data_IF_268318269359
#
_entry.id   IF_268318269359
#
_cell.length_a   1.000
_cell.length_b   1.000
_cell.length_c   1.000
_cell.angle_alpha   90.00
_cell.angle_beta   90.00
_cell.angle_gamma   90.00
#
_symmetry.space_group_name_H-M   'P 1'
#
loop_
_entity.id
_entity.type
_entity.pdbx_description
1 polymer ?
#
# COMPACT_ATOMS: atom_id res chain seq x y z
N UNK A 1 12.42 5.05 1.38
CA UNK A 1 11.99 4.11 2.33
C UNK A 1 10.05 4.22 1.81
N UNK A 2 9.90 3.23 1.59
CA UNK A 2 8.20 3.08 0.68
C UNK A 2 7.48 4.28 1.90
N UNK A 3 7.19 4.98 1.20
CA UNK A 3 6.25 5.97 1.31
C UNK A 3 4.47 5.45 2.12
N UNK A 4 4.50 3.98 2.94
CA UNK A 4 3.39 3.83 3.54
C UNK A 4 2.56 5.04 4.26
N UNK A 5 3.33 6.27 4.76
CA UNK A 5 2.51 7.67 5.17
C UNK A 5 1.63 8.47 4.25
N UNK A 6 2.23 8.09 3.09
CA UNK A 6 1.21 8.72 2.18
C UNK A 6 0.52 8.20 0.89
N UNK A 7 0.55 6.89 1.15
CA UNK A 7 -0.22 6.14 0.59
C UNK A 7 -1.37 5.74 1.43
N UNK A 8 -1.07 5.97 3.11
CA UNK A 8 -2.39 5.62 4.05
C UNK A 8 -3.66 7.12 3.42
N UNK A 9 -2.47 7.88 3.68
CA UNK A 9 -3.34 9.52 3.68
C UNK A 9 -4.13 9.48 2.26
N UNK A 10 -3.52 9.02 1.18
CA UNK A 10 -4.23 8.89 -0.19
C UNK A 10 -5.65 7.80 0.06
N UNK A 11 -5.67 6.67 0.30
CA UNK A 11 -6.11 5.57 0.45
C UNK A 11 -7.62 6.12 2.09
N UNK A 12 -7.22 7.46 2.43
CA UNK A 12 -7.94 7.34 4.01
C UNK A 12 -7.90 6.49 4.77
N UNK A 13 -6.77 5.42 4.97
CA UNK A 13 -6.38 4.29 6.00
C UNK A 13 -5.57 4.87 6.61
N UNK A 14 -5.19 4.66 8.19
CA UNK A 14 -3.68 5.11 8.95
C UNK A 14 -2.79 4.06 8.15
N UNK A 15 -1.51 4.65 8.66
CA UNK A 15 -0.55 4.05 8.39
C UNK A 15 -0.04 2.58 9.19
N UNK A 16 -0.88 2.23 10.27
CA UNK A 16 -0.71 0.82 10.97
C UNK A 16 -2.07 -0.02 9.63
N UNK A 17 -2.76 0.41 9.56
CA UNK A 17 -3.84 -0.77 8.47
C UNK A 17 -2.79 -0.97 7.24
N UNK A 18 -2.05 0.17 7.09
CA UNK A 18 -1.37 -0.15 5.53
C UNK A 18 -0.26 -1.26 5.71
N UNK A 19 0.42 -0.68 7.31
CA UNK A 19 1.28 -1.93 7.56
C UNK A 19 0.87 -3.11 7.74
N UNK A 20 -0.39 -3.53 8.54
CA UNK A 20 -0.83 -4.40 8.61
C UNK A 20 -1.45 -5.27 7.63
N UNK A 21 -1.75 -4.63 6.54
CA UNK A 21 -2.19 -5.23 5.10
C UNK A 21 -0.70 -5.54 4.53
N UNK A 22 0.38 -4.86 4.41
CA UNK A 22 1.48 -5.65 3.87
C UNK A 22 1.85 -6.79 4.58
N UNK A 23 1.62 -6.82 6.28
CA UNK A 23 1.64 -8.05 6.77
C UNK A 23 3.70 -7.62 7.12
N UNK A 24 4.10 -8.62 7.86
CA UNK A 24 5.39 -8.79 7.91
C UNK A 24 6.56 -9.94 7.12
N UNK A 25 5.86 -10.47 5.57
CA UNK A 25 6.74 -10.93 5.05
C UNK A 25 7.16 -10.04 4.16
N UNK A 26 9.00 -10.38 4.12
CA UNK A 26 9.52 -10.00 3.05
C UNK A 26 9.64 -10.80 1.72
N UNK A 27 8.89 -10.21 0.69
CA UNK A 27 8.82 -9.64 0.26
C UNK A 27 6.75 -8.97 0.39
N UNK A 28 6.87 -7.77 0.50
CA UNK A 28 5.32 -7.10 0.86
C UNK A 28 4.56 -7.73 -0.50
N UNK A 29 3.64 -8.34 -0.23
CA UNK A 29 2.93 -8.97 -1.18
C UNK A 29 1.18 -7.47 -1.43
N UNK A 30 1.52 -6.93 -2.48
CA UNK A 30 0.65 -5.61 -2.78
C UNK A 30 -0.96 -6.06 -3.06
N UNK A 31 -0.33 -7.55 -3.69
CA UNK A 31 -2.05 -8.07 -3.95
C UNK A 31 -2.66 -8.19 -2.72
N UNK A 32 -1.97 -8.90 -1.87
CA UNK A 32 -2.98 -9.94 -0.84
C UNK A 32 -3.16 -8.41 0.23
N UNK A 33 -2.37 -7.29 0.95
CA UNK A 33 -2.29 -5.84 0.99
C UNK A 33 -3.92 -5.54 0.52
N UNK A 34 -3.91 -5.16 -1.12
CA UNK A 34 -4.71 -4.39 -1.41
C UNK A 34 -6.03 -4.81 -1.26
N UNK A 35 -6.44 -6.03 -1.34
CA UNK A 35 -7.24 -7.67 -0.97
C UNK A 35 -7.72 -6.53 0.59
N UNK A 36 -6.92 -6.81 1.42
CA UNK A 36 -7.17 -6.63 2.93
C UNK A 36 -7.59 -5.51 2.70
N UNK A 37 -7.31 -4.40 2.36
CA UNK A 37 -7.41 -2.93 1.70
C UNK A 37 -8.80 -2.74 1.46
N UNK A 38 -9.50 -3.65 0.74
CA UNK A 38 -10.42 -3.11 -0.08
C UNK A 38 -10.01 -2.37 -1.49
N UNK A 39 -8.81 -2.31 -1.74
CA UNK A 39 -8.43 -1.65 -2.64
C UNK A 39 -7.96 -1.95 -3.60
N UNK A 40 -7.84 -1.74 -5.10
CA UNK A 40 -6.80 -2.52 -5.69
C UNK A 40 -5.63 -2.43 -6.18
N UNK A 41 -4.93 -3.22 -6.57
CA UNK A 41 -3.09 -3.27 -6.50
C UNK A 41 -3.03 -1.89 -7.19
N UNK A 42 -3.48 -1.73 -8.46
CA UNK A 42 -3.19 0.12 -8.97
C UNK A 42 -3.14 1.03 -8.04
N UNK A 43 -4.19 0.86 -6.90
CA UNK A 43 -4.64 2.42 -6.36
C UNK A 43 -3.52 2.13 -5.20
N UNK A 44 -3.17 1.01 -4.25
CA UNK A 44 -1.99 0.61 -4.01
C UNK A 44 -0.36 0.88 -4.08
N UNK A 45 -0.38 0.65 -5.79
CA UNK A 45 1.04 1.25 -6.22
C UNK A 45 0.88 2.61 -6.58
N UNK A 46 -0.42 3.24 -6.47
CA UNK A 46 -0.19 4.62 -6.75
C UNK A 46 -0.40 5.08 -5.47
N UNK A 47 -0.76 4.56 -4.56
CA UNK A 47 -0.48 5.19 -3.43
C UNK A 47 0.75 5.05 -2.66
N UNK A 48 1.45 4.32 -2.72
CA UNK A 48 2.94 3.78 -2.41
C UNK A 48 3.61 4.80 -3.63
N UNK A 49 3.33 5.64 -4.04
CA UNK A 49 3.82 6.55 -4.79
C UNK A 49 4.88 5.23 -6.28
N UNK A 50 4.78 4.08 -6.44
CA UNK A 50 5.28 3.36 -6.92
C UNK A 50 4.71 3.78 -8.91
N UNK A 51 4.96 5.17 -9.36
CA UNK A 51 4.22 4.98 -10.33
C UNK A 51 5.77 4.60 -11.27
N UNK A 52 5.64 3.71 -12.20
CA UNK A 52 6.79 3.56 -12.59
C UNK A 52 7.28 5.00 -13.42
N UNK A 53 8.01 5.84 -13.17
CA UNK A 53 8.82 6.84 -13.88
C UNK A 53 9.23 6.88 -15.05
N UNK A 54 8.91 7.41 -15.91
CA UNK A 54 8.11 7.19 -17.71
C UNK A 54 9.57 7.63 -17.60
#
# INVERSE_FOLDING_TARGET
>A
MPDTAAAAKKLGITEDVLKAAFGTTMPPDIAAAAKKLGVTEAVLLEALGIKAKP
#
